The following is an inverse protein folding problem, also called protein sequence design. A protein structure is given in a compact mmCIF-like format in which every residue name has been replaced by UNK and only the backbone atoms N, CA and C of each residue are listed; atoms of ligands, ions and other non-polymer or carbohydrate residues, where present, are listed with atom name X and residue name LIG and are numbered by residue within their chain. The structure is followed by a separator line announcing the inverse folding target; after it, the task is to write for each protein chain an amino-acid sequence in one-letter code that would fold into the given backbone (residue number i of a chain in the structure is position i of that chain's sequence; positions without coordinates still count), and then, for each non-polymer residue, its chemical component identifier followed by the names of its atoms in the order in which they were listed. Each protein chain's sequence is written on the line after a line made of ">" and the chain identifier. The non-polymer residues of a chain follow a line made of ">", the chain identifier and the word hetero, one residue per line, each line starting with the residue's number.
data_IF_026888320644
#
_entry.id   IF_026888320644
#
_cell.length_a   1.000
_cell.length_b   1.000
_cell.length_c   1.000
_cell.angle_alpha   90.00
_cell.angle_beta   90.00
_cell.angle_gamma   90.00
#
_symmetry.space_group_name_H-M   'P 1'
#
loop_
_entity.id
_entity.type
_entity.pdbx_description
1 polymer ?
#
# COMPACT_ATOMS: atom_id res chain seq x y z
N UNK A 1 5.37 16.04 20.59
CA UNK A 1 4.91 15.27 20.04
C UNK A 1 5.10 15.24 18.35
N UNK A 2 5.95 14.43 17.59
CA UNK A 2 6.22 14.12 16.42
C UNK A 2 4.99 15.04 15.21
N UNK A 3 5.55 15.81 14.57
CA UNK A 3 4.59 16.14 13.47
C UNK A 3 3.92 15.53 12.64
N UNK A 4 3.05 15.74 12.09
CA UNK A 4 2.04 15.41 10.60
C UNK A 4 3.46 15.01 9.62
N UNK A 5 3.79 13.93 9.54
CA UNK A 5 4.36 13.25 8.42
C UNK A 5 3.15 12.48 7.92
N UNK A 6 2.27 13.05 6.61
CA UNK A 6 1.24 12.08 6.09
C UNK A 6 1.56 10.33 6.44
N UNK A 7 0.03 9.92 6.73
CA UNK A 7 -0.06 8.77 7.50
C UNK A 7 0.33 7.83 6.15
N UNK A 8 1.41 6.95 6.33
CA UNK A 8 1.36 5.82 5.51
C UNK A 8 1.17 4.86 4.36
N UNK A 9 0.03 4.83 5.46
CA UNK A 9 -0.92 3.97 4.79
C UNK A 9 -1.92 4.81 3.65
N UNK A 10 -2.32 6.15 4.45
CA UNK A 10 -3.29 6.34 3.45
C UNK A 10 -2.38 7.11 2.43
N UNK A 11 -1.31 7.43 2.02
CA UNK A 11 -0.79 8.09 1.60
C UNK A 11 -0.17 6.51 0.62
N UNK A 12 -0.57 5.11 0.57
CA UNK A 12 0.05 4.34 0.15
C UNK A 12 -0.93 3.75 -0.77
N UNK A 13 -2.31 4.07 0.23
CA UNK A 13 -4.20 3.55 -0.38
C UNK A 13 -4.25 4.64 -1.76
N UNK A 14 -3.85 5.78 -1.27
CA UNK A 14 -4.10 6.97 -2.56
C UNK A 14 -2.97 6.68 -3.66
N UNK A 15 -1.89 5.95 -3.46
CA UNK A 15 -0.81 6.02 -4.98
C UNK A 15 -1.41 4.92 -4.92
N UNK A 16 -1.63 3.72 -4.50
CA UNK A 16 -2.10 2.50 -5.45
C UNK A 16 -3.61 2.31 -5.70
N UNK A 17 -4.64 3.50 -5.09
CA UNK A 17 -6.13 3.20 -5.52
C UNK A 17 -6.85 2.53 -4.87
N UNK A 18 -6.49 1.88 -3.44
CA UNK A 18 -7.16 0.84 -2.79
C UNK A 18 -7.49 2.05 -1.37
N UNK A 19 -8.71 1.22 -0.56
CA UNK A 19 -8.85 1.45 0.32
C UNK A 19 -7.96 0.87 1.46
N UNK A 20 -8.12 1.27 2.68
CA UNK A 20 -7.39 -0.07 3.84
C UNK A 20 -7.56 -1.41 3.77
N UNK A 21 -8.91 -1.63 3.63
CA UNK A 21 -9.36 -3.08 3.53
C UNK A 21 -9.01 -3.69 2.40
N UNK A 22 -9.06 -3.14 1.58
CA UNK A 22 -8.17 -3.94 0.20
C UNK A 22 -6.63 -3.89 0.12
N UNK A 23 -5.99 -3.03 0.85
CA UNK A 23 -5.17 -2.75 1.45
C UNK A 23 -4.52 -4.18 1.92
N UNK A 24 -5.27 -3.63 3.16
CA UNK A 24 -5.39 -5.53 4.46
C UNK A 24 -5.11 -6.78 3.51
N UNK A 25 -6.39 -7.13 2.49
CA UNK A 25 -6.63 -8.16 2.04
C UNK A 25 -5.67 -8.74 1.19
N UNK A 26 -4.58 -7.66 0.17
CA UNK A 26 -4.02 -7.96 -0.56
C UNK A 26 -2.44 -8.16 0.22
N UNK A 27 -2.19 -8.09 1.55
CA UNK A 27 -1.19 -8.54 2.35
C UNK A 27 -1.47 -9.33 3.06
N UNK A 28 -3.03 -9.93 3.01
CA UNK A 28 -3.28 -11.09 3.96
C UNK A 28 -3.79 -10.89 5.49
N UNK A 29 -3.58 -10.14 6.39
CA UNK A 29 -3.94 -9.47 6.92
C UNK A 29 -5.10 -9.07 7.68
N UNK A 30 -5.85 -8.61 8.90
CA UNK A 30 -6.65 -8.16 9.18
C UNK A 30 -6.64 -6.57 8.89
N UNK A 31 -8.01 -5.83 8.64
CA UNK A 31 -8.11 -4.62 8.69
C UNK A 31 -7.84 -3.79 9.60
N UNK A 32 -8.08 -4.29 10.69
CA UNK A 32 -7.94 -3.94 12.22
C UNK A 32 -6.63 -3.61 12.23
N UNK A 33 -5.67 -4.01 12.01
CA UNK A 33 -4.75 -4.26 11.83
C UNK A 33 -3.51 -2.89 11.26
N UNK A 34 -4.53 -2.88 9.84
CA UNK A 34 -3.78 -1.73 9.54
C UNK A 34 -4.59 -0.52 9.76
N UNK A 35 -5.67 -0.60 10.49
CA UNK A 35 -6.65 0.28 11.12
C UNK A 35 -5.76 1.19 12.14
N UNK A 36 -5.16 0.19 13.14
CA UNK A 36 -4.31 0.59 14.19
C UNK A 36 -3.25 1.16 13.76
N UNK A 37 -2.52 0.42 12.77
CA UNK A 37 -1.32 1.50 12.02
C UNK A 37 -1.43 2.59 11.53
N UNK A 38 -2.55 3.35 11.41
CA UNK A 38 -3.05 4.07 10.21
C UNK A 38 -3.48 5.21 11.63
N UNK A 39 -3.88 5.04 12.81
CA UNK A 39 -4.15 5.83 13.79
C UNK A 39 -3.06 5.59 14.71
N UNK A 40 -2.00 5.19 14.40
CA UNK A 40 -1.04 5.52 15.71
C UNK A 40 -1.01 4.62 16.77
N UNK A 41 -2.37 3.65 16.80
CA UNK A 41 -2.32 3.12 17.77
C UNK A 41 -1.55 2.01 18.13
N UNK A 42 -0.65 1.54 17.20
CA UNK A 42 0.31 0.41 17.17
C UNK A 42 1.29 0.52 15.98
N UNK A 43 2.83 1.29 16.23
CA UNK A 43 3.59 1.15 15.21
C UNK A 43 3.76 0.35 14.07
N UNK A 44 3.61 1.12 12.94
CA UNK A 44 4.01 -0.08 11.45
C UNK A 44 4.93 -0.79 11.42
N UNK A 45 5.09 -1.92 11.20
CA UNK A 45 6.28 -2.61 11.52
C UNK A 45 7.00 -2.85 10.30
N UNK A 46 8.32 -2.77 10.17
CA UNK A 46 9.35 -2.65 9.22
C UNK A 46 9.12 -3.49 7.97
N UNK A 47 8.10 -4.75 8.23
CA UNK A 47 8.39 -5.37 7.32
C UNK A 47 6.64 -5.30 6.35
N UNK A 48 6.03 -4.44 7.19
CA UNK A 48 5.11 -4.03 6.27
C UNK A 48 5.15 -3.09 5.60
N UNK A 49 6.15 -1.66 5.90
CA UNK A 49 6.56 -0.79 4.97
C UNK A 49 7.25 -1.07 3.94
N UNK A 50 8.03 -2.47 4.36
CA UNK A 50 8.85 -2.84 2.84
C UNK A 50 8.08 -4.00 1.78
N UNK A 51 6.41 -4.48 2.50
CA UNK A 51 5.39 -4.84 1.63
C UNK A 51 4.80 -3.84 0.81
N UNK A 52 4.50 -2.21 1.53
CA UNK A 52 3.74 -1.46 0.66
C UNK A 52 4.98 -1.06 -0.38
N UNK A 53 5.85 -0.71 -0.70
CA UNK A 53 7.17 -0.39 -1.36
C UNK A 53 6.97 -1.74 -2.33
N UNK A 54 6.65 -3.03 -2.26
CA UNK A 54 6.60 -4.27 -3.11
C UNK A 54 5.45 -3.98 -3.83
N UNK A 55 4.02 -3.66 -3.10
CA UNK A 55 3.01 -3.56 -3.81
C UNK A 55 3.47 -2.24 -5.05
N UNK A 56 3.81 -1.28 -4.69
CA UNK A 56 3.78 -0.55 -5.99
C UNK A 56 4.77 -0.30 -6.98
N UNK A 57 5.99 -1.25 -7.06
CA UNK A 57 6.51 -2.11 -7.20
C UNK A 57 5.94 -2.46 -8.80
N UNK A 58 4.74 -3.51 -8.05
CA UNK A 58 4.42 -5.13 -8.66
C UNK A 58 3.34 -3.77 -9.61
N UNK A 59 2.43 -3.17 -9.01
CA UNK A 59 1.87 -1.39 -9.70
C UNK A 59 2.41 -1.46 -10.91
N UNK A 60 3.20 -1.02 -10.54
CA UNK A 60 4.60 -0.14 -11.83
C UNK A 60 4.83 -0.96 -12.66
N UNK A 61 5.30 -2.49 -12.58
CA UNK A 61 5.59 -3.38 -13.90
C UNK A 61 4.38 -4.01 -14.42
N UNK A 62 3.18 -3.89 -13.43
CA UNK A 62 2.24 -4.61 -14.31
C UNK A 62 1.25 -3.12 -15.34
N UNK A 63 1.36 -2.19 -15.31
CA UNK A 63 1.31 -0.71 -15.98
C UNK A 63 2.23 -0.83 -17.06
N UNK A 64 3.03 -1.47 -17.08
CA UNK A 64 4.24 -1.08 -18.03
C UNK A 64 3.93 -2.80 -18.88
N UNK A 65 4.18 -3.56 -18.40
CA UNK A 65 3.64 -5.12 -18.97
C UNK A 65 2.04 -4.45 -19.90
N UNK A 66 1.68 -4.00 -19.08
CA UNK A 66 0.28 -4.22 -19.80
C UNK A 66 0.08 -3.08 -21.38
N UNK A 67 1.26 -1.97 -21.00
CA UNK A 67 1.59 -0.99 -22.30
C UNK A 67 2.46 -1.76 -23.30
N UNK A 68 3.07 -3.26 -22.99
CA UNK A 68 3.86 -4.04 -24.34
C UNK A 68 2.81 -4.88 -24.84
N UNK A 69 1.99 -5.28 -24.11
CA UNK A 69 0.79 -6.47 -24.61
C UNK A 69 0.11 -5.87 -25.62
N UNK A 70 -0.88 -4.08 -24.99
CA UNK A 70 -1.99 -3.63 -25.89
C UNK A 70 -1.04 -2.89 -26.91
N UNK A 71 0.41 -2.38 -27.34
CA UNK A 71 1.24 -1.71 -27.78
C UNK A 71 1.28 -2.58 -29.48
N UNK A 72 1.49 -3.96 -28.98
CA UNK A 72 1.69 -5.17 -29.78
C UNK A 72 0.11 -5.56 -30.77
N UNK A 73 -0.65 -5.34 -30.56
CA UNK A 73 -2.16 -5.18 -31.09
C UNK A 73 -2.27 -4.30 -32.25
#
# INVERSE_FOLDING_TARGET
>A
MAKNSDNLIKKTCKELGLTQKELAEQMGIAENTISQWSRGVAPTPAWAVKMFELLKIERQYNTIKDFFINSTK
#
